data_IF_557649038272
#
_entry.id   IF_557649038272
#
_cell.length_a   1.000
_cell.length_b   1.000
_cell.length_c   1.000
_cell.angle_alpha   90.00
_cell.angle_beta   90.00
_cell.angle_gamma   90.00
#
_symmetry.space_group_name_H-M   'P 1'
#
loop_
_entity.id
_entity.type
_entity.pdbx_description
1 polymer ?
#
# COMPACT_ATOMS: atom_id res chain seq x y z
N UNK A 1 -13.44 6.91 -3.85
CA UNK A 1 -12.92 6.28 -3.31
C UNK A 1 -12.95 5.61 -1.87
N UNK A 2 -13.26 4.58 -2.02
CA UNK A 2 -13.21 3.88 -0.68
C UNK A 2 -11.56 3.43 -0.15
N UNK A 3 -11.32 3.78 1.07
CA UNK A 3 -9.75 3.30 1.42
C UNK A 3 -9.97 2.84 2.87
N UNK A 4 -9.35 1.42 2.91
CA UNK A 4 -9.12 0.16 4.02
C UNK A 4 -7.93 0.18 4.31
N UNK A 5 -7.78 0.51 5.88
CA UNK A 5 -6.16 -0.06 6.08
C UNK A 5 -5.71 -1.09 7.14
N UNK A 6 -5.43 -1.72 7.53
CA UNK A 6 -4.99 -3.01 8.33
C UNK A 6 -3.56 -2.42 8.22
N UNK A 7 -2.76 -2.49 9.87
CA UNK A 7 -1.28 -2.89 10.33
C UNK A 7 -1.17 -3.66 11.36
N UNK A 8 -0.50 -4.82 10.81
CA UNK A 8 -0.19 -5.23 12.42
C UNK A 8 1.61 -5.03 12.06
N UNK A 9 2.22 -5.17 13.65
CA UNK A 9 3.26 -5.03 13.58
C UNK A 9 3.15 -5.54 15.32
N UNK A 10 5.04 -5.66 15.34
CA UNK A 10 5.70 -6.44 16.65
C UNK A 10 6.55 -5.36 17.28
N UNK A 11 6.48 -5.44 18.17
CA UNK A 11 8.06 -4.85 18.85
C UNK A 11 9.02 -6.46 19.71
N UNK A 12 10.25 -5.59 19.02
CA UNK A 12 11.25 -7.01 19.37
C UNK A 12 11.80 -5.91 20.67
N UNK A 13 11.40 -6.74 21.82
CA UNK A 13 11.62 -6.31 23.40
C UNK A 13 13.50 -6.52 23.39
N UNK A 14 14.17 -5.73 23.86
CA UNK A 14 15.08 -6.07 24.73
C UNK A 14 15.85 -7.41 24.86
N UNK A 15 16.35 -8.09 24.62
CA UNK A 15 17.51 -8.81 25.29
C UNK A 15 18.08 -8.29 26.30
N UNK A 16 18.27 -8.88 27.44
CA UNK A 16 19.24 -7.82 28.72
C UNK A 16 20.58 -7.98 28.00
N UNK A 17 21.22 -8.90 27.27
CA UNK A 17 22.57 -8.66 27.07
C UNK A 17 22.95 -7.77 25.26
N UNK A 18 21.91 -7.13 24.60
CA UNK A 18 21.79 -6.40 23.53
C UNK A 18 21.22 -4.94 23.27
N UNK A 19 22.18 -4.17 23.35
CA UNK A 19 22.03 -2.85 23.55
C UNK A 19 21.39 -2.07 21.85
N UNK A 20 20.23 -2.84 21.09
CA UNK A 20 19.18 -2.27 20.29
C UNK A 20 18.10 -1.75 21.13
N UNK A 21 18.28 0.01 20.38
CA UNK A 21 17.05 0.62 20.88
C UNK A 21 15.81 0.06 20.61
N UNK A 22 14.76 0.21 21.12
CA UNK A 22 13.30 -0.66 20.99
C UNK A 22 12.98 -0.70 19.41
N UNK A 23 13.33 -1.62 18.26
CA UNK A 23 13.09 -1.53 17.14
C UNK A 23 11.23 -2.49 17.09
N UNK A 24 10.66 -1.75 16.30
CA UNK A 24 9.34 -2.33 15.95
C UNK A 24 9.28 -2.02 14.01
N UNK A 25 8.86 -3.86 14.12
CA UNK A 25 8.77 -4.22 12.36
C UNK A 25 7.10 -4.41 12.39
N UNK A 26 6.60 -4.00 11.57
CA UNK A 26 5.56 -4.32 10.66
C UNK A 26 4.63 -4.15 9.31
N UNK A 27 4.02 -4.77 9.56
CA UNK A 27 3.10 -4.69 7.50
C UNK A 27 2.12 -4.06 7.96
N UNK A 28 1.66 -3.25 6.58
CA UNK A 28 0.86 -2.94 6.73
C UNK A 28 -0.13 -2.55 5.38
N UNK A 29 -1.53 -3.46 5.17
CA UNK A 29 -2.16 -3.65 3.95
C UNK A 29 -3.01 -2.46 3.57
N UNK A 30 -3.10 -1.70 2.77
CA UNK A 30 -4.06 -0.79 2.34
C UNK A 30 -4.46 -1.17 0.93
N UNK A 31 -5.97 -1.38 1.10
CA UNK A 31 -6.97 -1.75 -0.26
C UNK A 31 -7.52 -0.59 -0.45
N UNK A 32 -7.77 -0.63 -1.75
CA UNK A 32 -8.72 1.08 -2.09
C UNK A 32 -9.64 1.08 -3.27
N UNK A 33 -11.25 1.41 -3.23
CA UNK A 33 -11.70 0.83 -4.59
C UNK A 33 -11.63 2.33 -5.64
N UNK A 34 -11.27 2.11 -6.80
CA UNK A 34 -10.76 2.66 -7.71
C UNK A 34 -11.93 3.34 -8.63
N UNK A 35 -12.04 4.25 -9.45
CA UNK A 35 -13.26 5.02 -9.74
C UNK A 35 -12.62 5.87 -11.08
N UNK A 36 -13.46 6.04 -11.53
CA UNK A 36 -12.39 7.57 -12.66
C UNK A 36 -11.82 9.18 -12.45
N UNK A 37 -12.01 9.16 -10.92
CA UNK A 37 -11.54 10.09 -10.49
C UNK A 37 -10.55 9.55 -9.63
N UNK A 38 -9.86 8.56 -9.20
CA UNK A 38 -8.62 7.69 -8.87
C UNK A 38 -7.89 8.18 -9.64
N UNK A 39 -6.33 8.80 -9.05
CA UNK A 39 -5.01 8.78 -10.60
C UNK A 39 -4.47 7.67 -11.29
N UNK A 40 -4.80 6.32 -10.02
CA UNK A 40 -4.26 5.17 -10.60
C UNK A 40 -5.31 4.86 -11.25
N UNK A 41 -6.45 4.98 -11.91
CA UNK A 41 -7.42 4.11 -12.34
C UNK A 41 -7.20 4.42 -13.73
N UNK A 42 -6.69 3.11 -14.44
CA UNK A 42 -5.93 3.33 -15.60
C UNK A 42 -7.03 2.48 -16.43
N UNK A 43 -8.23 2.59 -16.79
CA UNK A 43 -9.11 1.57 -18.03
C UNK A 43 -8.85 1.87 -18.96
N UNK A 44 -8.18 2.85 -19.78
CA UNK A 44 -7.60 3.12 -20.92
C UNK A 44 -6.24 2.89 -21.46
N UNK A 45 -5.91 1.93 -20.86
CA UNK A 45 -4.62 1.56 -20.87
C UNK A 45 -4.28 0.51 -21.64
N UNK A 46 -3.74 0.46 -22.67
CA UNK A 46 -3.45 -0.15 -23.83
C UNK A 46 -2.17 -0.51 -24.09
N UNK A 47 -2.76 -1.71 -24.56
CA UNK A 47 -0.97 -2.52 -25.20
C UNK A 47 -0.23 -1.58 -26.62
N UNK A 48 1.24 -1.42 -26.21
CA UNK A 48 1.90 -0.87 -26.96
C UNK A 48 1.82 -0.54 -28.59
N UNK A 49 0.83 -1.38 -29.04
CA UNK A 49 0.43 -1.72 -30.04
C UNK A 49 -0.90 -1.58 -30.37
N UNK A 50 -1.83 -1.48 -29.20
CA UNK A 50 -2.82 -1.31 -29.73
C UNK A 50 -3.64 -0.04 -29.44
N UNK A 51 -4.83 0.07 -29.84
CA UNK A 51 -5.62 1.17 -29.95
C UNK A 51 -6.31 1.36 -28.41
N UNK A 52 -5.89 2.68 -27.61
CA UNK A 52 -6.53 2.56 -26.18
C UNK A 52 -8.34 3.45 -26.73
N UNK A 53 -8.74 2.96 -25.84
CA UNK A 53 -10.21 3.30 -25.42
C UNK A 53 -10.27 4.63 -25.40
N UNK A 54 -11.40 5.26 -25.92
CA UNK A 54 -11.32 6.91 -26.14
C UNK A 54 -12.71 7.13 -24.73
N UNK A 55 -13.15 6.23 -24.01
CA UNK A 55 -13.96 6.49 -22.81
C UNK A 55 -13.65 5.47 -21.71
N UNK A 56 -13.63 5.81 -20.35
CA UNK A 56 -13.41 4.80 -19.04
C UNK A 56 -15.16 4.10 -19.50
N UNK A 57 -16.45 4.99 -19.90
CA UNK A 57 -17.43 4.80 -19.74
C UNK A 57 -17.68 3.00 -20.41
N UNK A 58 -18.59 2.24 -19.02
CA UNK A 58 -18.70 0.70 -19.16
C UNK A 58 -17.70 -0.07 -18.80
N UNK A 59 -16.63 0.51 -18.48
CA UNK A 59 -15.56 -0.25 -17.72
C UNK A 59 -15.57 -0.44 -15.87
N UNK A 60 -15.84 -1.19 -15.65
CA UNK A 60 -15.83 -1.47 -14.12
C UNK A 60 -14.99 -0.60 -13.02
N UNK A 61 -14.84 -0.55 -12.10
CA UNK A 61 -13.99 0.21 -10.78
C UNK A 61 -13.38 -1.11 -10.65
N UNK A 62 -12.03 -0.44 -10.54
CA UNK A 62 -10.51 -1.41 -9.85
C UNK A 62 -11.03 -1.17 -8.56
N UNK A 63 -9.34 -2.43 -8.22
CA UNK A 63 -9.54 -1.92 -6.94
C UNK A 63 -7.59 -2.15 -7.12
N UNK A 64 -7.77 -1.84 -5.69
CA UNK A 64 -5.66 -1.79 -5.99
C UNK A 64 -5.27 -1.73 -3.88
N UNK A 65 -4.45 -3.28 -4.01
CA UNK A 65 -4.20 -3.23 -2.61
C UNK A 65 -2.44 -2.87 -3.03
N UNK A 66 -2.01 -2.52 -1.64
CA UNK A 66 -0.71 -1.61 -1.25
C UNK A 66 -0.41 -2.11 -0.32
N UNK A 67 0.88 -2.95 -0.05
CA UNK A 67 1.60 -3.80 1.10
C UNK A 67 3.14 -3.29 0.98
N UNK A 68 2.60 -2.40 2.49
CA UNK A 68 4.11 -1.99 2.90
C UNK A 68 4.73 -2.79 4.07
N UNK A 69 5.87 -2.84 4.15
CA UNK A 69 6.75 -3.34 5.29
C UNK A 69 7.57 -2.03 5.62
N UNK A 70 7.56 -1.98 7.18
CA UNK A 70 8.70 -0.86 7.68
C UNK A 70 9.08 -1.17 8.92
N UNK A 71 9.91 -0.54 9.62
CA UNK A 71 11.00 -0.76 10.55
C UNK A 71 10.81 0.46 11.02
N UNK A 72 10.98 0.49 12.52
CA UNK A 72 10.99 1.68 13.33
C UNK A 72 12.06 1.55 14.16
N UNK A 73 12.96 2.03 14.15
CA UNK A 73 14.40 2.37 15.11
C UNK A 73 14.05 3.29 15.79
N UNK A 74 13.87 2.87 17.29
CA UNK A 74 14.22 4.04 18.01
C UNK A 74 15.84 4.33 18.20
N UNK A 75 16.08 5.87 18.10
CA UNK A 75 17.38 6.00 17.97
C UNK A 75 17.74 7.79 18.94
N UNK A 76 17.39 7.51 19.83
CA UNK A 76 17.55 7.81 21.27
C UNK A 76 17.01 7.73 22.90
N UNK A 77 18.01 7.56 23.61
CA UNK A 77 17.91 7.21 25.22
C UNK A 77 16.47 6.62 25.39
#
# INVERSE_FOLDING_TARGET
PLQLMLDVSTSLGKPDWFILPSTTIGIRGTWRSLNEFSPRYSPNAAPEFGQPPVSTVGFPNGEEWEIRTYVHINIGK
#
